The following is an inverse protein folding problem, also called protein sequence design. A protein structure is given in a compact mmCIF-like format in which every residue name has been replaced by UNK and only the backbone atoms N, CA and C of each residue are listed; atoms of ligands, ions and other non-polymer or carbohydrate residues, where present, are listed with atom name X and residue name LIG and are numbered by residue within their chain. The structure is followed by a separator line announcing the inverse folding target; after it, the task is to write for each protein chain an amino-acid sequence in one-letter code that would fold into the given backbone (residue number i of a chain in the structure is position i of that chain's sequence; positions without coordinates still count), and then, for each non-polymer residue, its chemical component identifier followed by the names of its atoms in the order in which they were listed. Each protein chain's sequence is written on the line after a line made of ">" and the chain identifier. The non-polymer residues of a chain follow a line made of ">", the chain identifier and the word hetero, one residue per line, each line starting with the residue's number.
data_IF_073173252955
#
_entry.id   IF_073173252955
#
_cell.length_a   1.000
_cell.length_b   1.000
_cell.length_c   1.000
_cell.angle_alpha   90.00
_cell.angle_beta   90.00
_cell.angle_gamma   90.00
#
_symmetry.space_group_name_H-M   'P 1'
#
loop_
_entity.id
_entity.type
_entity.pdbx_description
1 polymer ?
#
# COMPACT_ATOMS: atom_id res chain seq x y z
N UNK A 1 -20.40 -39.68 -10.63
CA UNK A 1 -20.85 -38.48 -9.20
C UNK A 1 -19.86 -37.21 -9.48
N UNK A 2 -19.89 -36.44 -10.02
CA UNK A 2 -19.51 -34.81 -9.84
C UNK A 2 -19.73 -33.99 -8.59
N UNK A 3 -18.73 -33.89 -8.11
CA UNK A 3 -18.22 -33.29 -6.87
C UNK A 3 -17.12 -32.60 -6.97
N UNK A 4 -16.91 -31.73 -7.70
CA UNK A 4 -16.55 -29.68 -6.79
C UNK A 4 -15.58 -29.63 -6.41
N UNK A 5 -14.98 -28.58 -7.56
CA UNK A 5 -13.99 -27.89 -7.72
C UNK A 5 -13.27 -27.08 -6.07
N UNK A 6 -11.62 -27.53 -6.00
CA UNK A 6 -11.08 -26.58 -5.56
C UNK A 6 -11.02 -25.21 -5.34
N UNK A 7 -12.00 -24.96 -3.95
CA UNK A 7 -11.46 -23.61 -3.72
C UNK A 7 -10.51 -22.92 -2.66
N UNK A 8 -9.13 -23.25 -3.22
CA UNK A 8 -8.52 -22.59 -2.65
C UNK A 8 -8.31 -21.22 -2.58
N UNK A 9 -8.87 -20.60 -1.90
CA UNK A 9 -9.10 -19.26 -1.49
C UNK A 9 -7.58 -18.76 -1.06
N UNK A 10 -6.57 -18.63 -2.01
CA UNK A 10 -5.12 -17.88 -1.87
C UNK A 10 -5.59 -16.42 -1.37
N UNK A 11 -5.47 -16.16 0.25
CA UNK A 11 -5.60 -15.03 0.76
C UNK A 11 -4.52 -14.28 0.03
N UNK A 12 -4.85 -13.47 -1.33
CA UNK A 12 -3.99 -12.23 -2.13
C UNK A 12 -2.86 -11.64 -1.11
N UNK A 13 -1.84 -11.54 -1.44
CA UNK A 13 -0.67 -11.02 -1.14
C UNK A 13 -1.21 -9.58 -0.60
N UNK A 14 -2.14 -8.85 -0.51
CA UNK A 14 -2.86 -7.64 -0.43
C UNK A 14 -1.82 -7.25 1.32
N UNK A 15 -1.53 -8.15 2.27
CA UNK A 15 -0.77 -8.02 3.94
C UNK A 15 0.62 -7.73 3.22
N UNK A 16 1.26 -8.29 2.14
CA UNK A 16 2.40 -7.81 2.10
C UNK A 16 3.06 -7.13 1.26
N UNK A 17 2.39 -6.18 0.51
CA UNK A 17 2.60 -4.80 -0.10
C UNK A 17 2.25 -3.58 1.19
N UNK A 18 1.60 -3.94 1.99
CA UNK A 18 1.15 -3.18 3.32
C UNK A 18 2.20 -3.09 3.99
N UNK A 19 2.78 -3.79 4.49
CA UNK A 19 4.01 -4.02 5.25
C UNK A 19 4.85 -3.50 4.54
N UNK A 20 5.83 -3.76 3.27
CA UNK A 20 7.15 -3.01 2.54
C UNK A 20 6.81 -1.67 2.54
N UNK A 21 5.67 -1.34 2.46
CA UNK A 21 5.12 0.39 2.09
C UNK A 21 5.53 0.71 3.64
N UNK A 22 4.90 0.23 4.89
CA UNK A 22 4.99 0.56 6.35
C UNK A 22 6.38 0.60 6.11
N UNK A 23 7.27 -0.07 6.19
CA UNK A 23 8.68 -0.49 6.32
C UNK A 23 9.45 0.74 6.13
N UNK A 24 8.98 1.70 4.56
CA UNK A 24 9.90 2.81 4.22
C UNK A 24 9.21 3.84 4.43
N UNK A 25 7.90 3.59 5.00
CA UNK A 25 6.95 5.18 5.12
C UNK A 25 7.57 6.36 5.73
N UNK A 26 8.54 6.34 6.82
CA UNK A 26 8.85 7.80 7.12
C UNK A 26 9.81 8.22 6.33
N UNK A 27 10.73 7.25 5.57
CA UNK A 27 11.94 7.77 4.38
C UNK A 27 10.92 9.01 3.81
N UNK A 28 9.71 7.70 2.79
CA UNK A 28 9.13 8.43 1.83
C UNK A 28 8.25 9.33 2.91
N UNK A 29 8.08 9.67 3.64
CA UNK A 29 7.34 11.35 3.86
C UNK A 29 8.46 12.05 4.40
N UNK A 30 9.40 11.91 4.83
CA UNK A 30 10.98 12.66 4.47
C UNK A 30 10.66 13.32 3.27
N UNK A 31 11.32 12.54 2.46
CA UNK A 31 11.30 12.44 0.42
C UNK A 31 10.11 13.78 0.17
N UNK A 32 9.15 12.92 0.18
CA UNK A 32 7.65 14.18 0.22
C UNK A 32 7.61 15.48 0.92
N UNK A 33 8.19 15.63 2.15
CA UNK A 33 8.48 16.82 2.62
C UNK A 33 9.72 17.74 2.10
N UNK A 34 10.05 17.24 1.50
CA UNK A 34 11.55 17.72 0.72
C UNK A 34 11.24 18.38 -0.78
N UNK A 35 9.93 17.90 -1.44
CA UNK A 35 9.44 18.02 -2.40
C UNK A 35 9.66 17.14 -3.38
N UNK A 36 10.04 16.18 -2.90
CA UNK A 36 10.96 15.23 -4.14
C UNK A 36 9.95 15.03 -5.14
N UNK A 37 9.83 14.72 -6.38
CA UNK A 37 8.16 13.57 -6.85
C UNK A 37 8.45 12.42 -6.57
N UNK A 38 7.28 11.98 -6.52
CA UNK A 38 6.65 10.80 -6.09
C UNK A 38 7.47 9.87 -6.99
N UNK A 39 7.65 9.79 -8.08
CA UNK A 39 7.88 9.03 -9.31
C UNK A 39 8.96 8.48 -9.22
N UNK A 40 10.01 9.46 -8.27
CA UNK A 40 11.50 9.53 -8.28
C UNK A 40 11.67 8.45 -6.70
N UNK A 41 10.87 9.18 -5.64
CA UNK A 41 10.71 8.78 -4.44
C UNK A 41 10.08 7.12 -4.23
N UNK A 42 9.51 6.85 -5.83
CA UNK A 42 9.30 5.22 -5.97
C UNK A 42 10.50 4.68 -6.16
N UNK A 43 11.09 4.82 -7.73
CA UNK A 43 12.46 4.66 -8.13
C UNK A 43 13.35 4.11 -6.72
N UNK A 44 13.71 5.29 -5.87
CA UNK A 44 14.59 5.22 -4.77
C UNK A 44 14.17 4.33 -3.73
N UNK A 45 12.93 3.31 -4.01
CA UNK A 45 11.98 2.46 -2.81
C UNK A 45 11.88 1.09 -3.39
N UNK A 46 12.10 1.13 -4.97
CA UNK A 46 10.97 0.17 -5.78
C UNK A 46 11.58 -1.52 -5.46
N UNK A 47 13.03 -1.36 -5.13
CA UNK A 47 13.48 -2.69 -4.86
C UNK A 47 12.87 -3.32 -3.51
N UNK A 48 12.62 -1.89 -2.49
CA UNK A 48 11.57 -2.77 -1.09
C UNK A 48 10.48 -2.48 -1.25
N UNK A 49 9.96 -1.79 -2.37
CA UNK A 49 8.39 -1.85 -2.38
C UNK A 49 8.08 -2.93 -2.95
N UNK A 50 7.47 -4.01 -2.49
CA UNK A 50 6.42 -5.01 -3.14
C UNK A 50 5.66 -4.29 -4.10
N UNK A 51 5.42 -3.75 -3.99
CA UNK A 51 3.94 -2.79 -4.43
C UNK A 51 4.37 -1.88 -6.12
N UNK A 52 3.33 -1.67 -7.09
CA UNK A 52 3.42 -1.28 -8.04
C UNK A 52 3.43 0.42 -7.93
N UNK A 53 3.89 1.48 -8.52
CA UNK A 53 3.72 2.62 -8.39
C UNK A 53 2.28 3.17 -8.23
N UNK A 54 1.06 3.13 -8.95
CA UNK A 54 0.05 2.90 -8.91
C UNK A 54 -0.26 2.86 -7.39
N UNK A 55 -0.51 2.07 -6.47
CA UNK A 55 -0.45 1.01 -5.09
C UNK A 55 0.30 1.90 -3.95
N UNK A 56 1.28 2.67 -4.71
CA UNK A 56 2.48 3.67 -3.74
C UNK A 56 2.35 4.83 -3.56
N UNK A 57 1.24 5.41 -4.70
CA UNK A 57 1.11 6.90 -4.42
C UNK A 57 -0.59 6.74 -4.07
N UNK A 58 -1.28 5.43 -4.05
CA UNK A 58 -2.18 5.57 -3.17
C UNK A 58 -2.07 5.43 -1.63
N UNK A 59 -1.20 4.88 -1.29
CA UNK A 59 -0.67 5.52 -0.25
C UNK A 59 -0.18 5.64 0.71
N UNK A 60 0.90 6.93 -0.28
CA UNK A 60 1.29 8.28 0.27
C UNK A 60 0.53 9.25 0.25
N UNK A 61 -1.08 9.19 -0.42
CA UNK A 61 -2.12 10.05 -0.76
C UNK A 61 -2.77 9.42 1.09
N UNK A 62 -3.25 7.97 1.26
CA UNK A 62 -3.67 7.90 2.27
C UNK A 62 -2.98 8.14 3.62
N UNK A 63 -1.82 7.85 4.09
CA UNK A 63 -0.79 7.43 5.06
C UNK A 63 -0.08 9.03 5.47
N UNK A 64 0.44 9.97 4.24
CA UNK A 64 0.94 10.86 4.30
C UNK A 64 0.11 12.18 4.28
N UNK A 65 -0.57 12.00 3.17
CA UNK A 65 -1.54 13.43 2.75
C UNK A 65 -2.71 13.63 4.23
N UNK A 66 -3.48 12.48 4.02
CA UNK A 66 -4.78 12.62 4.72
C UNK A 66 -4.44 11.77 6.16
N UNK A 67 -3.22 11.53 6.66
CA UNK A 67 -2.91 11.28 8.27
C UNK A 67 -3.44 10.28 8.53
N UNK A 68 -4.05 9.47 7.62
CA UNK A 68 -4.55 7.96 7.88
C UNK A 68 -3.96 7.36 9.12
N UNK A 69 -4.10 6.35 10.44
CA UNK A 69 -3.42 5.58 10.99
C UNK A 69 -3.17 4.25 9.91
N UNK A 70 -2.03 3.88 10.84
CA UNK A 70 -1.98 2.33 9.88
C UNK A 70 -2.06 1.15 10.53
N UNK A 71 -2.55 1.23 12.05
CA UNK A 71 -3.52 0.32 12.70
C UNK A 71 -5.09 0.88 12.34
N UNK A 72 -5.83 1.54 11.91
CA UNK A 72 -7.30 1.77 11.53
C UNK A 72 -7.74 0.33 10.82
N UNK A 73 -8.57 -0.17 11.20
CA UNK A 73 -9.35 -1.35 10.59
C UNK A 73 -10.00 0.04 9.68
N UNK A 74 -10.08 -0.49 8.23
CA UNK A 74 -10.79 0.49 7.01
C UNK A 74 -12.03 0.39 7.36
N UNK A 75 -12.68 1.56 8.38
CA UNK A 75 -14.49 1.45 8.10
C UNK A 75 -14.71 1.64 6.38
N UNK A 76 -15.08 1.07 5.91
CA UNK A 76 -16.01 0.45 4.86
C UNK A 76 -17.18 1.40 5.39
N UNK A 77 -17.11 3.49 5.47
CA UNK A 77 -18.03 3.91 5.21
C UNK A 77 -18.59 4.07 3.84
N UNK A 78 -19.84 3.11 3.98
CA UNK A 78 -20.54 2.98 2.87
C UNK A 78 -21.50 3.97 2.91
N UNK A 79 -21.00 4.96 1.81
CA UNK A 79 -22.41 5.75 1.21
C UNK A 79 -21.94 5.82 -0.03
N UNK A 80 -23.12 5.18 -0.35
CA UNK A 80 -24.22 5.09 -1.85
C UNK A 80 -24.97 6.70 -1.87
#
# INVERSE_FOLDING_TARGET
>A
MTDHQNANTERRPQRRGRASFVAVLNEVRKEHERGVPLVWIYEAFADQLEIGYTQFTKYVTRYIKQGQPILAPYKHDGKR
#
